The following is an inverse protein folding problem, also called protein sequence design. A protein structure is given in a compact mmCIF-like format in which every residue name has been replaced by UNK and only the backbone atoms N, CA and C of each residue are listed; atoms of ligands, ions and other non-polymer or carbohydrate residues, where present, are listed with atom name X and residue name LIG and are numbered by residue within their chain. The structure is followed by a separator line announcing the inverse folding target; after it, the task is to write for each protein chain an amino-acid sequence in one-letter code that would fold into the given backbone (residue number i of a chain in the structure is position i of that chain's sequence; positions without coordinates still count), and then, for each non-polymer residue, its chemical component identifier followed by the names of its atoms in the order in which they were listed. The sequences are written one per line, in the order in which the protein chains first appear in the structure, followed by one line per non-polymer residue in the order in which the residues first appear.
data_IF_471009497280
#
_entry.id   IF_471009497280
#
_cell.length_a   1.000
_cell.length_b   1.000
_cell.length_c   1.000
_cell.angle_alpha   90.00
_cell.angle_beta   90.00
_cell.angle_gamma   90.00
#
_symmetry.space_group_name_H-M   'P 1'
#
loop_
_entity.id
_entity.type
_entity.pdbx_description
1 polymer ?
#
# COMPACT_ATOMS: atom_id res chain seq x y z
N UNK A 1 15.35 -0.71 8.86
CA UNK A 1 15.32 -0.18 7.78
C UNK A 1 13.88 -0.63 7.09
N UNK A 2 12.56 0.11 7.79
CA UNK A 2 11.42 -0.60 7.29
C UNK A 2 10.63 -0.62 5.65
N UNK A 3 10.78 -1.50 5.49
CA UNK A 3 9.95 -1.74 3.46
C UNK A 3 8.67 -1.49 3.72
N UNK A 4 8.36 -1.36 2.36
CA UNK A 4 7.22 -0.57 2.03
C UNK A 4 7.06 -1.52 0.50
N UNK A 5 6.00 -2.89 0.67
CA UNK A 5 5.72 -3.28 -0.42
C UNK A 5 4.71 -3.11 -0.88
N UNK A 6 4.68 -2.85 -2.68
CA UNK A 6 2.70 -2.90 -3.36
C UNK A 6 3.08 -4.13 -4.26
N UNK A 7 2.40 -4.93 -4.16
CA UNK A 7 2.54 -6.41 -5.00
C UNK A 7 1.01 -6.41 -5.73
N UNK A 8 1.09 -6.25 -6.99
CA UNK A 8 -0.01 -6.45 -8.15
C UNK A 8 -0.70 -7.55 -8.61
N UNK A 9 -1.49 -7.90 -8.04
CA UNK A 9 -2.79 -9.39 -8.11
C UNK A 9 -3.49 -9.09 -8.70
N UNK A 10 -4.18 -7.66 -9.14
CA UNK A 10 -5.27 -7.36 -9.70
C UNK A 10 -5.49 -8.38 -11.33
N UNK A 11 -5.10 -9.21 -11.78
CA UNK A 11 -5.26 -9.78 -12.96
C UNK A 11 -4.47 -8.86 -14.49
N UNK A 12 -4.31 -7.70 -13.90
CA UNK A 12 -3.72 -7.00 -15.08
C UNK A 12 -2.52 -5.47 -14.83
N UNK A 13 -1.64 -5.25 -15.63
CA UNK A 13 -0.72 -3.94 -15.42
C UNK A 13 -1.45 -3.12 -14.77
N UNK A 14 -0.64 -2.40 -13.77
CA UNK A 14 -1.45 -1.07 -12.95
C UNK A 14 -0.05 -0.33 -13.78
N UNK A 15 -0.60 1.13 -13.41
CA UNK A 15 1.14 2.37 -13.36
C UNK A 15 0.15 2.74 -11.86
N UNK A 16 1.57 2.51 -11.23
CA UNK A 16 1.34 3.97 -9.74
C UNK A 16 1.72 5.21 -10.26
N UNK A 17 0.71 6.42 -10.20
CA UNK A 17 0.89 7.40 -10.32
C UNK A 17 1.38 8.02 -8.81
N UNK A 18 0.90 7.95 -7.90
CA UNK A 18 1.56 8.86 -6.82
C UNK A 18 1.59 8.02 -5.34
N UNK A 19 2.43 7.31 -4.72
CA UNK A 19 2.16 6.52 -3.34
C UNK A 19 2.93 7.28 -2.66
N UNK A 20 2.18 7.95 -1.18
CA UNK A 20 3.49 8.77 -0.22
C UNK A 20 2.79 8.04 0.89
N UNK A 21 3.53 8.21 1.85
CA UNK A 21 3.45 7.91 3.60
C UNK A 21 3.60 9.18 4.30
N UNK A 22 3.11 9.98 5.09
CA UNK A 22 3.15 10.96 5.62
C UNK A 22 3.22 12.04 4.84
N UNK A 23 2.98 12.30 3.10
CA UNK A 23 3.71 13.33 2.81
C UNK A 23 4.81 13.12 1.88
N UNK A 24 5.47 11.82 2.61
CA UNK A 24 7.02 11.80 1.74
C UNK A 24 6.63 10.28 0.44
N UNK A 25 6.82 10.99 -0.59
CA UNK A 25 6.30 10.15 -1.91
C UNK A 25 7.89 9.38 -1.87
N UNK A 26 6.96 7.86 -1.89
CA UNK A 26 7.52 6.60 -2.06
C UNK A 26 7.86 6.18 -3.31
N UNK A 27 7.20 6.61 -4.37
CA UNK A 27 7.52 6.71 -5.75
C UNK A 27 8.08 7.81 -6.42
N UNK A 28 9.70 7.62 -6.89
CA UNK A 28 9.85 8.81 -7.04
C UNK A 28 9.74 8.95 -8.80
N UNK A 29 8.81 8.08 -9.42
CA UNK A 29 8.50 8.33 -10.78
C UNK A 29 7.33 7.17 -11.13
N UNK A 30 6.73 7.61 -11.96
CA UNK A 30 5.77 6.60 -12.69
C UNK A 30 6.00 5.25 -12.85
N UNK A 31 5.43 4.36 -12.18
CA UNK A 31 6.19 2.86 -12.07
C UNK A 31 4.76 1.90 -12.68
N UNK A 32 5.27 1.15 -13.84
CA UNK A 32 4.35 0.16 -14.09
C UNK A 32 4.76 -0.97 -13.59
N UNK A 33 3.77 -1.94 -12.63
CA UNK A 33 3.76 -3.01 -12.57
C UNK A 33 2.83 -4.02 -13.29
N UNK A 34 3.62 -5.22 -13.82
CA UNK A 34 2.49 -6.31 -14.30
C UNK A 34 2.10 -7.26 -13.11
N UNK A 35 1.27 -8.17 -14.03
CA UNK A 35 0.70 -8.52 -13.00
C UNK A 35 1.72 -9.93 -12.15
N UNK A 36 1.74 -9.99 -10.89
CA UNK A 36 2.29 -10.89 -10.06
C UNK A 36 3.90 -10.33 -9.68
N UNK A 37 4.16 -8.89 -9.91
CA UNK A 37 5.06 -7.82 -9.79
C UNK A 37 5.25 -6.89 -8.46
N UNK A 38 5.83 -6.86 -8.00
CA UNK A 38 6.12 -6.17 -6.28
C UNK A 38 7.34 -5.24 -6.76
N UNK A 39 6.73 -3.78 -6.27
CA UNK A 39 7.16 -2.80 -6.34
C UNK A 39 7.63 -2.86 -4.70
N UNK A 40 9.06 -2.24 -4.40
CA UNK A 40 9.47 -2.39 -3.14
C UNK A 40 10.69 -1.59 -2.89
N UNK A 41 10.14 -0.21 -1.92
CA UNK A 41 10.63 0.78 -1.50
C UNK A 41 11.04 0.79 -0.32
N UNK A 42 12.02 1.38 0.69
CA UNK A 42 12.44 1.83 2.05
C UNK A 42 11.79 2.67 2.15
N UNK A 43 11.09 2.94 3.38
CA UNK A 43 10.66 4.38 4.04
C UNK A 43 11.33 4.35 5.68
N UNK A 44 11.98 5.31 5.69
CA UNK A 44 13.11 5.61 6.94
C UNK A 44 12.69 6.97 7.57
N UNK A 45 11.95 7.81 7.41
CA UNK A 45 11.61 9.31 7.66
C UNK A 45 11.23 9.26 9.00
N UNK A 46 10.32 8.56 9.19
CA UNK A 46 9.51 8.56 10.73
C UNK A 46 9.22 7.13 11.14
N UNK A 47 9.08 6.76 12.51
CA UNK A 47 8.77 5.48 13.01
C UNK A 47 7.38 5.40 13.08
N UNK A 48 6.61 4.59 13.11
CA UNK A 48 5.42 3.97 12.23
C UNK A 48 4.38 4.67 13.42
N UNK A 49 4.60 4.82 14.76
CA UNK A 49 4.04 5.74 15.97
C UNK A 49 3.71 6.85 15.47
N UNK A 50 4.22 7.44 14.40
CA UNK A 50 3.77 8.70 14.32
C UNK A 50 3.63 8.80 12.69
N UNK A 51 2.54 7.52 12.18
CA UNK A 51 2.21 7.21 11.16
C UNK A 51 1.22 9.02 11.04
N UNK A 52 0.41 9.53 9.78
CA UNK A 52 -0.53 10.36 10.13
C UNK A 52 -1.34 10.18 8.71
N UNK A 53 -0.79 9.85 7.12
CA UNK A 53 -1.44 9.25 6.40
C UNK A 53 -0.70 8.51 5.46
N UNK A 54 -1.37 7.81 4.25
CA UNK A 54 -1.01 6.87 3.37
C UNK A 54 -1.76 7.63 2.19
N UNK A 55 -1.35 7.86 1.37
CA UNK A 55 -1.98 7.85 0.15
C UNK A 55 -1.51 7.20 -1.05
N UNK A 56 -2.22 6.58 -1.69
CA UNK A 56 -2.07 5.53 -3.53
C UNK A 56 -2.51 6.06 -4.54
N UNK A 57 -2.41 6.05 -5.55
CA UNK A 57 -3.07 6.62 -6.81
C UNK A 57 -2.62 5.68 -8.32
N UNK A 58 -3.44 5.11 -8.55
CA UNK A 58 -2.99 3.77 -9.38
C UNK A 58 -4.00 3.97 -10.84
N UNK A 59 -3.41 3.80 -11.85
CA UNK A 59 -4.14 3.89 -13.36
C UNK A 59 -3.94 1.97 -13.68
N UNK A 60 -5.19 1.43 -14.16
CA UNK A 60 -5.63 0.16 -14.85
C UNK A 60 -6.09 0.36 -15.72
N UNK A 61 -5.91 0.13 -16.42
CA UNK A 61 -6.53 -0.44 -18.29
C UNK A 61 -7.27 1.15 -18.82
N UNK A 62 -6.66 2.39 -18.04
CA UNK A 62 -6.88 3.71 -18.47
C UNK A 62 -7.58 4.44 -16.75
N UNK A 63 -8.06 3.82 -16.38
CA UNK A 63 -8.93 3.69 -15.23
C UNK A 63 -8.70 4.43 -13.79
N UNK A 64 -8.46 5.43 -13.39
CA UNK A 64 -8.28 5.81 -11.77
C UNK A 64 -8.11 5.19 -11.02
N UNK A 65 -8.09 4.69 -10.18
CA UNK A 65 -8.12 4.44 -8.64
C UNK A 65 -7.16 4.97 -7.28
N UNK A 66 -7.85 5.00 -6.61
CA UNK A 66 -7.41 6.03 -5.38
C UNK A 66 -7.90 5.77 -3.64
N UNK A 67 -6.69 5.76 -2.85
CA UNK A 67 -7.26 5.55 -1.55
C UNK A 67 -6.06 6.91 -0.52
N UNK A 68 -7.07 7.33 -0.06
CA UNK A 68 -6.26 8.69 1.14
C UNK A 68 -6.69 7.51 2.86
N UNK A 69 -5.71 6.90 3.51
CA UNK A 69 -6.02 6.27 4.61
C UNK A 69 -5.32 7.28 5.67
N UNK A 70 -6.04 7.84 6.55
CA UNK A 70 -5.30 8.53 8.18
C UNK A 70 -4.86 7.19 8.90
N UNK A 71 -4.73 7.89 10.37
CA UNK A 71 -4.36 6.90 11.57
C UNK A 71 -5.11 5.56 11.44
N UNK A 72 -6.71 6.43 11.87
CA UNK A 72 -7.93 6.05 12.35
C UNK A 72 -8.57 5.10 11.16
N UNK A 73 -8.65 5.61 9.96
CA UNK A 73 -8.99 4.69 9.11
C UNK A 73 -7.85 3.68 8.03
N UNK A 74 -6.52 3.88 8.93
CA UNK A 74 -6.00 2.33 8.49
C UNK A 74 -6.43 0.80 8.43
N UNK A 75 -5.40 0.18 8.35
CA UNK A 75 -6.40 -1.34 8.46
C UNK A 75 -5.64 -1.72 9.72
N UNK A 76 -6.15 -1.19 11.17
CA UNK A 76 -6.26 -1.41 12.16
C UNK A 76 -5.03 -0.30 12.85
N UNK A 77 -5.04 -1.43 14.19
CA UNK A 77 -4.04 -0.80 14.92
C UNK A 77 -2.96 -1.71 15.80
N UNK A 78 -1.91 -1.25 16.18
CA UNK A 78 -0.82 -2.34 16.80
C UNK A 78 0.85 -2.11 16.33
N UNK A 79 1.33 -2.69 17.44
CA UNK A 79 2.64 -2.34 17.43
C UNK A 79 3.05 -3.04 15.38
N UNK A 80 3.96 -2.08 14.98
CA UNK A 80 4.92 -2.57 13.85
C UNK A 80 3.85 -2.13 12.49
N UNK A 81 2.80 -2.12 13.13
CA UNK A 81 1.41 -2.02 11.90
C UNK A 81 0.95 -0.95 10.86
N UNK A 82 1.53 0.42 11.27
CA UNK A 82 1.91 1.54 10.38
C UNK A 82 2.97 1.35 9.57
N UNK A 83 3.63 2.03 8.65
CA UNK A 83 4.86 2.01 7.90
C UNK A 83 5.43 2.81 8.64
N UNK A 84 6.98 2.62 8.63
CA UNK A 84 7.96 3.55 9.32
C UNK A 84 8.60 2.87 9.37
N UNK A 85 10.38 3.58 9.86
CA UNK A 85 11.78 2.90 10.04
C UNK A 85 11.57 1.64 10.71
N UNK A 86 10.71 1.35 11.66
CA UNK A 86 10.34 0.17 12.75
C UNK A 86 9.42 -1.08 11.98
N UNK A 87 8.96 -0.77 10.88
CA UNK A 87 8.34 -1.68 10.49
C UNK A 87 7.89 -1.94 9.41
N UNK A 88 8.09 -3.25 8.64
CA UNK A 88 7.99 -3.66 7.31
C UNK A 88 6.55 -3.88 7.07
N UNK A 89 5.70 -2.96 5.72
CA UNK A 89 4.59 -3.20 5.83
C UNK A 89 4.53 -3.80 3.69
N UNK A 90 3.32 -4.81 3.42
CA UNK A 90 3.34 -5.58 2.34
C UNK A 90 2.11 -5.15 1.87
N UNK A 91 1.64 -4.56 0.93
CA UNK A 91 0.24 -4.01 0.24
C UNK A 91 0.55 -4.97 -0.78
N UNK A 92 -0.99 -5.70 -1.15
CA UNK A 92 -1.48 -6.37 -2.10
C UNK A 92 -2.17 -5.74 -2.57
N UNK A 93 -2.58 -5.63 -4.08
CA UNK A 93 -3.87 -5.31 -4.81
C UNK A 93 -4.41 -6.43 -5.82
N UNK A 94 -5.98 -6.52 -5.25
CA UNK A 94 -6.38 -7.86 -5.35
C UNK A 94 -7.93 -7.14 -6.78
N UNK A 95 -7.92 -8.01 -7.73
CA UNK A 95 -9.10 -7.62 -8.56
C UNK A 95 -10.10 -6.62 -8.21
N UNK A 96 -10.69 -6.13 -8.81
CA UNK A 96 -12.01 -5.23 -8.90
C UNK A 96 -13.10 -6.19 -8.31
N UNK A 97 -13.76 -5.30 -7.74
CA UNK A 97 -15.42 -5.96 -7.58
C UNK A 97 -15.89 -6.18 -9.12
N UNK A 98 -17.02 -6.46 -9.21
CA UNK A 98 -18.11 -6.85 -9.98
C UNK A 98 -18.19 -5.68 -11.15
N UNK A 99 -18.37 -4.60 -10.41
CA UNK A 99 -19.03 -3.36 -11.00
C UNK A 99 -17.43 -2.69 -11.16
N UNK A 100 -16.34 -3.04 -11.09
CA UNK A 100 -14.80 -2.43 -11.24
C UNK A 100 -15.17 -1.14 -10.67
N UNK A 101 -16.14 -0.37 -9.88
CA UNK A 101 -15.85 0.66 -9.10
C UNK A 101 -14.50 0.93 -7.86
N UNK A 102 -13.89 -0.18 -7.43
CA UNK A 102 -13.58 -0.71 -6.02
C UNK A 102 -12.25 -1.67 -6.54
N UNK A 103 -11.33 -1.18 -6.61
CA UNK A 103 -10.12 -2.37 -5.76
C UNK A 103 -9.77 -2.61 -5.19
N UNK A 104 -9.91 -3.86 -4.49
CA UNK A 104 -9.43 -4.54 -3.49
C UNK A 104 -7.97 -4.79 -2.80
N UNK A 105 -7.77 -3.98 -1.65
CA UNK A 105 -6.35 -3.43 -1.05
C UNK A 105 -5.87 -4.20 0.52
N UNK A 106 -5.05 -4.88 0.58
CA UNK A 106 -4.83 -5.71 1.63
C UNK A 106 -3.56 -5.31 2.66
N UNK A 107 -3.18 -5.85 3.62
CA UNK A 107 -2.40 -5.29 4.11
C UNK A 107 -1.58 -6.57 4.84
N UNK A 108 -0.09 -6.94 5.14
CA UNK A 108 0.54 -7.62 5.46
C UNK A 108 1.84 -6.73 6.28
N UNK A 109 2.14 -6.88 7.61
CA UNK A 109 3.12 -6.18 8.17
C UNK A 109 3.69 -7.05 9.16
N UNK A 110 4.80 -6.50 9.85
CA UNK A 110 5.76 -6.95 11.14
C UNK A 110 7.06 -5.82 11.39
N UNK A 111 7.91 -5.95 12.50
CA UNK A 111 8.73 -5.68 12.56
C UNK A 111 9.76 -5.64 11.62
N UNK A 112 10.53 -4.59 11.59
CA UNK A 112 11.38 -4.26 10.32
C UNK A 112 12.15 -5.41 10.78
N UNK A 113 12.74 -5.96 9.47
CA UNK A 113 13.71 -7.15 9.67
C UNK A 113 13.53 -8.55 9.75
N UNK A 114 12.15 -8.52 10.31
CA UNK A 114 11.75 -10.15 11.16
C UNK A 114 11.42 -10.89 9.63
N UNK A 115 11.91 -12.14 9.97
CA UNK A 115 11.32 -13.22 9.02
C UNK A 115 10.56 -13.58 9.16
N UNK A 116 8.70 -13.05 10.04
CA UNK A 116 7.79 -13.00 10.57
C UNK A 116 6.66 -11.93 9.95
N UNK A 117 5.57 -12.10 9.04
CA UNK A 117 5.04 -11.06 8.83
C UNK A 117 3.78 -11.61 9.57
N UNK A 118 2.53 -10.92 9.71
CA UNK A 118 1.13 -10.71 10.27
C UNK A 118 0.17 -10.41 9.25
N UNK A 119 -0.39 -10.98 8.79
CA UNK A 119 -1.52 -10.74 8.05
C UNK A 119 -2.84 -10.18 8.98
N UNK A 120 -3.91 -9.01 8.33
CA UNK A 120 -4.06 -8.10 8.42
C UNK A 120 -6.10 -8.64 8.06
N UNK A 121 -6.69 -8.99 8.82
CA UNK A 121 -8.48 -9.17 8.11
C UNK A 121 -8.62 -7.94 7.67
N UNK A 122 -8.43 -7.21 7.99
CA UNK A 122 -9.40 -6.10 7.25
C UNK A 122 -9.17 -5.53 6.09
N UNK A 123 -9.98 -5.11 5.60
CA UNK A 123 -9.24 -4.78 3.47
C UNK A 123 -10.26 -3.20 3.73
N UNK A 124 -9.23 -3.02 2.91
CA UNK A 124 -9.56 -1.84 2.25
C UNK A 124 -9.79 -1.65 0.96
N UNK A 125 -10.34 -0.19 0.10
CA UNK A 125 -10.79 -0.41 -1.15
C UNK A 125 -10.32 0.68 -2.28
N UNK A 126 -9.31 0.81 -2.87
CA UNK A 126 -9.22 1.92 -3.55
C UNK A 126 -10.36 1.96 -4.87
N UNK A 127 -10.73 3.46 -4.16
CA UNK A 127 -11.91 3.90 -5.12
C UNK A 127 -11.86 4.20 -6.47
N UNK A 128 -12.47 3.75 -7.89
CA UNK A 128 -12.34 4.12 -8.69
C UNK A 128 -12.86 6.08 -9.10
N UNK A 129 -12.41 6.93 -9.48
CA UNK A 129 -12.67 7.92 -9.62
C UNK A 129 -13.27 8.30 -11.16
#
# INVERSE_FOLDING_TARGET
MGMVNLTNLAGKGISINSFSINGTEITGNLKHLRFGQTFMASYNDKPGSQFTSLKLVLVMSGVTYHIDLNKDHYFGGGEYHYPGDDSDVSYTLFGTNDSGSQMQFRLVYGKGGSDRLIYTNDTKYLDRV
#
